data_IF_364085711762
#
_entry.id   IF_364085711762
#
_cell.length_a   1.000
_cell.length_b   1.000
_cell.length_c   1.000
_cell.angle_alpha   90.00
_cell.angle_beta   90.00
_cell.angle_gamma   90.00
#
_symmetry.space_group_name_H-M   'P 1'
#
loop_
_entity.id
_entity.type
_entity.pdbx_description
1 polymer ?
#
# COMPACT_ATOMS: atom_id res chain seq x y z
N UNK A 1 23.21 -2.03 3.01
CA UNK A 1 23.65 -1.88 4.35
C UNK A 1 24.39 -3.29 5.41
N UNK A 2 23.79 -3.90 6.42
CA UNK A 2 24.25 -4.46 6.83
C UNK A 2 23.77 -4.82 8.29
N UNK A 3 24.74 -5.12 9.56
CA UNK A 3 24.01 -4.65 10.74
C UNK A 3 24.21 -2.79 11.31
N UNK A 4 23.19 -2.80 12.08
CA UNK A 4 23.33 -1.68 12.30
C UNK A 4 22.57 -0.08 11.67
N UNK A 5 22.47 0.86 11.67
CA UNK A 5 22.13 1.71 11.26
C UNK A 5 23.10 2.37 9.98
N UNK A 6 21.85 2.34 8.52
CA UNK A 6 21.96 2.14 7.52
C UNK A 6 21.46 3.47 6.57
N UNK A 7 22.36 4.31 6.15
CA UNK A 7 21.65 5.12 5.06
C UNK A 7 21.67 5.00 3.59
N UNK A 8 21.16 4.87 2.96
CA UNK A 8 21.15 4.69 1.23
C UNK A 8 20.71 6.01 0.34
N UNK A 9 21.31 6.42 0.00
CA UNK A 9 21.45 7.42 -0.97
C UNK A 9 21.29 7.47 -2.38
N UNK A 10 20.51 7.98 -2.86
CA UNK A 10 19.92 8.08 -4.55
C UNK A 10 19.29 9.25 -4.99
N UNK A 11 19.93 9.47 -5.93
CA UNK A 11 19.83 10.48 -7.32
C UNK A 11 19.23 10.26 -8.44
N UNK A 12 18.37 11.02 -9.09
CA UNK A 12 17.78 11.30 -10.30
C UNK A 12 18.86 11.36 -11.21
N UNK A 13 19.18 9.40 -12.10
CA UNK A 13 19.93 9.36 -12.74
C UNK A 13 20.34 8.39 -12.38
N UNK A 14 20.68 7.52 -11.05
CA UNK A 14 21.49 6.85 -10.77
C UNK A 14 20.98 5.23 -11.50
N UNK A 15 19.83 4.93 -11.98
CA UNK A 15 18.96 4.15 -13.07
C UNK A 15 18.14 3.52 -11.97
N UNK A 16 17.30 2.07 -12.26
CA UNK A 16 17.33 1.07 -11.32
C UNK A 16 18.06 0.70 -9.99
N UNK A 17 17.89 0.62 -8.91
CA UNK A 17 18.63 0.52 -7.89
C UNK A 17 18.01 -0.78 -6.94
N UNK A 18 18.35 -1.63 -6.86
CA UNK A 18 18.14 -3.09 -5.59
C UNK A 18 18.75 -2.58 -4.20
N UNK A 19 17.65 -2.58 -3.18
CA UNK A 19 18.47 -2.44 -1.97
C UNK A 19 17.84 -3.75 -1.10
N UNK A 20 18.55 -4.68 -0.63
CA UNK A 20 18.44 -5.72 0.25
C UNK A 20 19.28 -5.14 1.50
N UNK A 21 17.92 -4.84 2.41
CA UNK A 21 18.20 -4.38 3.90
C UNK A 21 18.20 -5.64 5.11
N UNK A 22 18.91 -6.73 4.60
CA UNK A 22 18.92 -7.39 5.91
C UNK A 22 19.44 -7.29 6.87
N UNK A 23 19.21 -6.84 8.35
CA UNK A 23 19.22 -6.51 9.43
C UNK A 23 18.82 -7.07 10.44
N UNK A 24 19.88 -8.21 11.66
CA UNK A 24 19.02 -8.55 12.50
C UNK A 24 18.95 -7.93 14.05
N UNK A 25 19.54 -6.55 14.24
CA UNK A 25 20.18 -5.49 14.78
C UNK A 25 18.86 -5.12 15.74
N UNK A 26 18.45 -4.80 17.04
CA UNK A 26 17.66 -4.83 17.46
C UNK A 26 17.58 -3.39 17.33
N UNK A 27 18.75 -2.53 17.33
CA UNK A 27 18.36 -0.79 17.74
C UNK A 27 18.63 -0.26 16.36
N UNK A 28 18.57 -0.81 14.98
CA UNK A 28 18.82 -0.24 13.46
C UNK A 28 17.88 0.73 13.17
N UNK A 29 17.89 1.62 12.51
CA UNK A 29 17.30 2.71 12.18
C UNK A 29 18.13 2.83 10.52
N UNK A 30 17.36 2.45 9.42
CA UNK A 30 17.51 2.27 7.92
C UNK A 30 17.07 3.23 7.19
N UNK A 31 17.31 3.99 6.33
CA UNK A 31 16.51 4.75 5.70
C UNK A 31 17.72 4.92 4.27
N UNK A 32 16.10 5.57 3.10
CA UNK A 32 16.60 5.73 1.94
C UNK A 32 16.45 7.18 2.04
N UNK A 33 17.30 7.76 1.11
CA UNK A 33 16.96 9.40 1.67
C UNK A 33 17.87 9.40 -0.13
N UNK A 34 16.38 10.55 -0.68
CA UNK A 34 16.60 11.22 -1.96
C UNK A 34 17.22 12.11 -2.21
N UNK A 35 18.02 12.66 -2.89
CA UNK A 35 18.88 13.55 -3.13
C UNK A 35 17.92 14.59 -3.73
N UNK A 36 18.72 16.11 -3.96
CA UNK A 36 18.07 16.98 -4.11
C UNK A 36 17.13 16.88 -5.55
N UNK A 37 15.96 17.53 -6.12
CA UNK A 37 15.32 17.32 -7.50
C UNK A 37 14.23 16.37 -6.99
N UNK A 38 14.40 15.74 -6.35
CA UNK A 38 13.07 14.24 -6.24
C UNK A 38 12.33 14.71 -4.89
N UNK A 39 11.00 14.98 -5.19
CA UNK A 39 10.40 15.72 -4.64
C UNK A 39 8.76 14.26 -3.94
N UNK A 40 8.89 14.22 -2.75
CA UNK A 40 7.56 13.41 -2.62
C UNK A 40 6.57 13.35 -3.66
N UNK A 41 6.03 14.16 -4.19
CA UNK A 41 4.81 14.23 -5.29
C UNK A 41 5.70 13.62 -6.56
N UNK A 42 6.57 13.27 -6.77
CA UNK A 42 7.31 12.56 -7.24
C UNK A 42 7.65 10.83 -7.57
N UNK A 43 6.98 10.34 -6.36
CA UNK A 43 7.90 9.80 -5.92
C UNK A 43 5.98 8.50 -5.79
N UNK A 44 5.88 7.24 -6.90
CA UNK A 44 4.95 6.71 -6.64
C UNK A 44 5.34 5.31 -5.38
N UNK A 45 4.30 5.10 -4.67
CA UNK A 45 4.32 3.52 -3.71
C UNK A 45 3.95 2.67 -4.53
N UNK A 46 4.53 1.22 -4.67
CA UNK A 46 4.34 0.05 -4.92
C UNK A 46 4.54 -0.78 -4.41
N UNK A 47 4.11 -2.41 -4.60
CA UNK A 47 5.00 -3.35 -4.37
C UNK A 47 4.93 -4.27 -5.77
N UNK A 48 6.25 -4.99 -5.45
CA UNK A 48 6.73 -6.36 -6.48
C UNK A 48 7.43 -7.51 -6.03
N UNK A 49 7.87 -8.16 -6.63
CA UNK A 49 8.44 -9.29 -6.84
C UNK A 49 7.70 -10.61 -6.49
N UNK A 50 7.97 -11.76 -5.82
CA UNK A 50 7.18 -12.68 -5.40
C UNK A 50 6.14 -12.42 -4.12
N UNK A 51 5.27 -12.45 -3.99
CA UNK A 51 4.11 -12.47 -3.13
C UNK A 51 4.34 -10.70 -2.57
N UNK A 52 4.25 -9.98 -3.18
CA UNK A 52 4.78 -8.89 -3.33
C UNK A 52 4.87 -8.11 -2.31
N UNK A 53 6.20 -8.48 -1.63
CA UNK A 53 6.93 -8.28 -0.35
C UNK A 53 7.80 -7.14 -0.61
N UNK A 54 8.45 -6.88 -1.77
CA UNK A 54 9.09 -5.72 -2.09
C UNK A 54 8.50 -4.60 -1.96
N UNK A 55 9.02 -3.55 -1.48
CA UNK A 55 8.69 -1.93 -1.82
C UNK A 55 8.97 -1.67 -3.04
N UNK A 56 7.93 -1.16 -3.84
CA UNK A 56 8.79 -0.38 -5.44
C UNK A 56 8.57 1.28 -5.16
N UNK A 57 9.60 2.06 -5.22
CA UNK A 57 9.14 3.49 -5.43
C UNK A 57 9.71 4.07 -6.51
N UNK A 58 8.76 4.79 -7.61
CA UNK A 58 9.05 4.74 -9.06
C UNK A 58 8.96 6.53 -9.12
N UNK A 59 9.95 7.06 -9.87
CA UNK A 59 10.08 8.46 -10.08
C UNK A 59 9.54 8.57 -11.45
N UNK A 60 8.11 9.10 -11.40
CA UNK A 60 7.35 9.79 -11.82
C UNK A 60 8.59 10.88 -13.59
N UNK A 61 9.44 11.17 -13.02
CA UNK A 61 10.03 12.30 -13.89
C UNK A 61 10.72 11.23 -14.71
N UNK A 62 11.57 10.34 -14.31
CA UNK A 62 12.68 9.70 -14.92
C UNK A 62 11.77 8.26 -15.32
N UNK A 63 11.11 7.74 -14.81
CA UNK A 63 10.51 6.44 -14.71
C UNK A 63 11.52 4.89 -14.16
N UNK A 64 12.45 5.79 -13.53
CA UNK A 64 13.74 5.04 -12.26
C UNK A 64 12.74 4.33 -11.91
N UNK A 65 13.65 3.40 -10.74
CA UNK A 65 12.56 2.51 -9.69
C UNK A 65 13.29 2.08 -8.60
N UNK A 66 13.36 2.41 -7.07
CA UNK A 66 14.29 1.99 -6.91
C UNK A 66 12.94 0.36 -6.00
N UNK A 67 14.01 -0.71 -5.74
CA UNK A 67 13.07 -1.64 -5.13
C UNK A 67 13.77 -2.08 -3.31
N UNK A 68 13.35 -1.92 -2.33
CA UNK A 68 13.73 -2.41 -0.83
C UNK A 68 13.02 -3.79 -1.40
N UNK A 69 13.99 -4.86 -1.06
CA UNK A 69 13.22 -6.44 -1.70
C UNK A 69 12.98 -6.54 0.12
N UNK A 70 11.59 -7.45 0.30
CA UNK A 70 11.64 -8.40 1.23
C UNK A 70 11.15 -7.13 2.26
N UNK A 71 10.58 -5.68 2.38
CA UNK A 71 10.41 -4.57 3.07
C UNK A 71 8.96 -4.93 3.65
N UNK A 72 7.63 -5.63 3.29
CA UNK A 72 6.67 -6.21 4.37
C UNK A 72 6.72 -7.16 4.58
N UNK A 73 7.77 -8.26 4.37
CA UNK A 73 8.02 -8.83 5.35
C UNK A 73 7.35 -9.01 6.85
N UNK A 74 6.66 -9.86 7.45
CA UNK A 74 6.33 -9.85 8.97
C UNK A 74 7.23 -9.58 10.18
N UNK A 75 8.51 -10.06 9.92
CA UNK A 75 10.04 -10.07 10.74
C UNK A 75 10.19 -8.72 10.46
N UNK A 76 9.82 -7.87 9.83
CA UNK A 76 10.75 -6.64 9.84
C UNK A 76 12.05 -6.56 9.60
N UNK A 77 13.24 -7.79 9.50
CA UNK A 77 14.65 -7.96 9.29
C UNK A 77 15.26 -7.08 7.93
N UNK A 78 14.07 -6.74 7.22
CA UNK A 78 14.28 -5.97 5.79
C UNK A 78 13.57 -4.54 5.13
N UNK A 79 13.04 -4.12 6.80
CA UNK A 79 12.43 -2.98 6.61
C UNK A 79 13.16 -1.98 7.06
N UNK A 80 12.91 -0.81 5.39
CA UNK A 80 13.39 0.47 5.63
C UNK A 80 13.06 1.70 6.59
N UNK A 81 13.22 1.90 8.04
CA UNK A 81 12.91 2.60 8.60
C UNK A 81 12.24 4.29 8.89
N UNK A 82 12.73 4.57 7.14
CA UNK A 82 11.94 6.10 6.56
C UNK A 82 12.71 5.98 5.23
N UNK A 83 11.83 6.86 4.59
CA UNK A 83 12.42 7.74 3.13
C UNK A 83 11.98 9.04 3.79
N UNK A 84 13.59 9.50 3.28
CA UNK A 84 14.32 11.20 3.60
C UNK A 84 13.74 11.85 2.17
N UNK A 85 13.58 13.25 2.01
CA UNK A 85 13.61 14.02 1.00
C UNK A 85 14.52 15.18 1.14
N UNK A 86 15.00 15.76 0.15
CA UNK A 86 15.87 16.84 0.83
C UNK A 86 15.12 17.73 0.88
N UNK A 87 13.61 17.88 1.19
CA UNK A 87 13.01 19.20 1.31
C UNK A 87 12.54 19.32 2.90
N UNK A 88 13.13 17.82 3.50
CA UNK A 88 13.14 17.71 4.77
C UNK A 88 11.30 16.90 5.09
N UNK A 89 10.75 16.01 4.25
CA UNK A 89 9.81 15.51 4.42
C UNK A 89 9.76 14.52 4.98
N UNK A 90 9.82 13.78 5.46
CA UNK A 90 9.86 12.01 6.09
C UNK A 90 8.52 11.48 5.50
N UNK A 91 9.11 9.90 5.02
CA UNK A 91 7.81 8.84 5.16
C UNK A 91 8.52 8.20 5.89
N UNK A 92 7.27 7.62 7.14
CA UNK A 92 7.52 6.96 7.92
C UNK A 92 7.13 5.16 6.65
N UNK A 93 7.07 4.15 7.93
CA UNK A 93 6.43 3.32 7.37
C UNK A 93 4.65 3.21 7.62
N UNK A 94 4.57 3.86 8.17
CA UNK A 94 3.30 4.03 8.07
C UNK A 94 2.29 4.66 7.05
N UNK A 95 3.49 5.84 7.00
CA UNK A 95 2.66 6.91 5.38
C UNK A 95 3.13 5.65 3.98
N UNK A 96 4.06 4.82 4.50
CA UNK A 96 3.87 3.55 2.64
C UNK A 96 2.85 3.16 2.65
N UNK A 97 2.63 2.18 3.89
CA UNK A 97 1.20 1.46 3.90
C UNK A 97 0.34 2.49 3.98
N UNK A 98 0.33 3.51 4.14
CA UNK A 98 -0.78 4.49 3.78
C UNK A 98 -1.17 5.28 2.09
N UNK A 99 -0.36 4.87 1.83
CA UNK A 99 -0.03 5.70 0.43
C UNK A 99 -0.08 4.54 -0.85
N UNK A 100 -0.07 2.74 -0.19
CA UNK A 100 0.05 1.74 -0.81
C UNK A 100 -1.16 1.70 -0.76
N UNK A 101 -2.33 1.93 0.18
CA UNK A 101 -4.06 1.53 0.58
C UNK A 101 -4.53 2.00 -0.07
N UNK A 102 -4.28 3.82 -0.49
CA UNK A 102 -4.94 4.29 -0.71
C UNK A 102 -4.68 4.92 -2.49
N UNK A 103 -6.50 4.81 -2.99
CA UNK A 103 -6.16 4.58 -4.58
C UNK A 103 -6.52 6.34 -5.08
N UNK A 104 -6.80 6.43 -5.93
CA UNK A 104 -6.95 7.74 -7.03
C UNK A 104 -8.53 8.06 -7.36
N UNK A 105 -8.96 8.98 -7.82
CA UNK A 105 -9.94 9.19 -8.82
C UNK A 105 -10.10 8.65 -10.10
N UNK A 106 -9.57 7.51 -10.69
CA UNK A 106 -9.80 6.30 -11.65
C UNK A 106 -9.55 5.26 -11.07
N UNK A 107 -9.59 4.18 -11.94
CA UNK A 107 -9.87 2.52 -11.91
C UNK A 107 -8.29 2.05 -11.08
N UNK A 108 -8.67 1.50 -9.72
CA UNK A 108 -7.10 1.20 -9.32
C UNK A 108 -7.76 -0.62 -8.94
N UNK A 109 -6.64 -1.01 -8.73
CA UNK A 109 -6.28 -2.27 -8.07
C UNK A 109 -5.62 -2.42 -6.84
N UNK A 110 -6.22 -2.66 -5.81
CA UNK A 110 -5.46 -2.43 -4.58
C UNK A 110 -5.60 -3.72 -3.59
N UNK A 111 -4.82 -4.16 -3.44
CA UNK A 111 -4.33 -5.74 -2.55
C UNK A 111 -3.96 -5.32 -0.91
N UNK A 112 -4.42 -5.71 -0.02
CA UNK A 112 -4.19 -5.25 1.49
C UNK A 112 -2.59 -5.99 1.46
N UNK A 113 -2.63 -5.95 2.67
CA UNK A 113 -1.19 -6.87 3.35
C UNK A 113 -1.98 -7.96 4.00
N UNK A 114 -0.68 -8.83 4.90
CA UNK A 114 -1.35 -9.69 5.95
C UNK A 114 -1.89 -9.49 7.55
N UNK A 115 -2.39 -8.18 7.64
CA UNK A 115 -2.42 -7.47 8.18
C UNK A 115 -4.09 -7.11 8.67
N UNK A 116 -4.41 -6.29 9.82
CA UNK A 116 -5.30 -5.64 9.79
C UNK A 116 -5.07 -3.98 8.59
N UNK A 117 -5.88 -4.21 7.90
CA UNK A 117 -6.18 -2.73 7.37
C UNK A 117 -7.12 -1.83 6.82
N UNK A 118 -6.40 -0.99 5.94
CA UNK A 118 -7.74 0.31 5.90
C UNK A 118 -7.55 0.87 4.45
N UNK A 119 -8.08 0.08 3.46
CA UNK A 119 -8.05 0.10 1.85
C UNK A 119 -9.37 1.46 1.73
N UNK A 120 -8.78 2.39 0.44
CA UNK A 120 -9.37 2.96 -0.05
C UNK A 120 -9.33 3.38 -1.25
N UNK A 121 -10.50 2.82 -1.99
CA UNK A 121 -10.22 3.03 -3.69
C UNK A 121 -10.45 4.75 -4.11
N UNK A 122 -11.68 5.37 -3.17
CA UNK A 122 -11.81 6.77 -3.44
C UNK A 122 -12.99 7.18 -4.85
N UNK A 123 -12.56 6.90 -5.65
CA UNK A 123 -13.18 6.91 -7.19
C UNK A 123 -12.99 6.74 -7.67
N UNK A 124 -13.84 6.13 -9.15
CA UNK A 124 -13.79 5.21 -10.12
C UNK A 124 -13.92 3.66 -9.95
N UNK A 125 -13.80 2.87 -10.52
CA UNK A 125 -14.42 1.56 -10.63
C UNK A 125 -13.28 0.63 -10.36
N UNK A 126 -13.11 0.50 -9.11
CA UNK A 126 -11.86 -0.33 -7.97
C UNK A 126 -12.15 -1.55 -7.66
N UNK A 127 -10.83 -2.49 -7.76
CA UNK A 127 -11.05 -3.72 -7.25
C UNK A 127 -10.10 -3.82 -5.76
N UNK A 128 -10.56 -3.58 -4.69
CA UNK A 128 -10.05 -3.78 -3.47
C UNK A 128 -10.04 -5.14 -2.89
N UNK A 129 -8.95 -5.79 -2.33
CA UNK A 129 -8.80 -6.80 -1.78
C UNK A 129 -7.99 -6.94 -0.46
N UNK A 130 -8.73 -7.25 0.75
CA UNK A 130 -8.03 -7.12 2.12
C UNK A 130 -6.93 -8.22 2.65
N UNK A 131 -7.06 -9.18 1.97
CA UNK A 131 -5.99 -10.32 1.90
C UNK A 131 -6.09 -11.01 3.55
N UNK A 132 -5.69 -11.13 4.05
CA UNK A 132 -5.68 -11.70 5.49
C UNK A 132 -5.77 -10.17 6.75
N UNK A 133 -6.41 -10.85 7.84
CA UNK A 133 -6.74 -9.47 8.53
C UNK A 133 -8.39 -9.21 8.92
N UNK A 134 -8.20 -7.90 9.83
CA UNK A 134 -10.06 -7.56 9.80
C UNK A 134 -9.91 -6.82 9.28
N UNK A 135 -9.89 -6.13 8.42
CA UNK A 135 -10.11 -5.10 7.10
C UNK A 135 -11.01 -4.05 6.84
N UNK A 136 -11.18 -3.32 6.58
CA UNK A 136 -11.74 -2.08 6.25
C UNK A 136 -11.63 -1.14 4.79
N UNK A 137 -12.62 -2.22 3.66
CA UNK A 137 -12.57 -1.57 2.35
C UNK A 137 -13.67 -0.46 2.38
N UNK A 138 -13.26 0.76 1.26
CA UNK A 138 -14.10 1.71 1.39
C UNK A 138 -13.63 1.83 -0.44
N UNK A 139 -14.88 1.58 -1.02
CA UNK A 139 -14.81 1.55 -2.51
C UNK A 139 -15.28 3.52 -2.79
N UNK A 140 -15.75 3.73 -2.48
CA UNK A 140 -15.81 5.27 -3.15
C UNK A 140 -17.40 5.43 -3.98
N UNK A 141 -16.66 6.37 -4.78
CA UNK A 141 -17.34 6.74 -5.92
C UNK A 141 -17.17 5.62 -7.07
N UNK A 142 -17.93 4.92 -7.53
CA UNK A 142 -17.93 4.13 -8.93
C UNK A 142 -18.93 2.65 -8.78
N UNK A 143 -18.62 1.99 -9.67
CA UNK A 143 -18.95 0.22 -9.59
C UNK A 143 -17.75 -0.28 -8.93
N UNK A 144 -17.69 -0.29 -7.70
CA UNK A 144 -16.48 -1.26 -7.22
C UNK A 144 -16.77 -2.71 -6.67
N UNK A 145 -15.21 -3.33 -6.46
CA UNK A 145 -15.53 -5.00 -6.61
C UNK A 145 -14.63 -5.28 -5.52
N UNK A 146 -15.52 -5.29 -3.96
CA UNK A 146 -14.47 -5.81 -2.98
C UNK A 146 -14.38 -6.57 -2.06
N UNK A 147 -13.17 -7.38 -2.00
CA UNK A 147 -13.16 -9.26 -0.92
C UNK A 147 -12.41 -8.60 -0.13
N UNK A 148 -13.18 -8.99 1.37
CA UNK A 148 -12.65 -8.81 2.90
C UNK A 148 -11.39 -9.75 2.75
N UNK A 149 -11.54 -10.92 2.44
CA UNK A 149 -11.20 -12.16 2.59
C UNK A 149 -10.85 -12.99 3.69
N UNK A 150 -9.90 -13.26 4.27
CA UNK A 150 -10.36 -14.38 6.03
C UNK A 150 -9.94 -12.86 6.60
N UNK A 151 -10.89 -13.18 7.73
CA UNK A 151 -11.09 -11.81 8.71
C UNK A 151 -12.79 -11.59 9.22
N UNK A 152 -12.88 -10.67 10.13
CA UNK A 152 -13.69 -10.10 10.36
C UNK A 152 -13.76 -8.80 9.61
N UNK A 153 -14.49 -8.61 8.62
CA UNK A 153 -14.39 -7.78 7.61
C UNK A 153 -15.26 -6.63 7.53
N UNK A 154 -15.20 -5.17 7.36
CA UNK A 154 -15.79 -3.55 7.22
C UNK A 154 -15.83 -3.76 5.67
N UNK A 155 -16.97 -3.41 5.15
CA UNK A 155 -16.94 -3.24 3.72
C UNK A 155 -18.04 -2.34 3.42
N UNK A 156 -17.83 -1.62 2.54
CA UNK A 156 -18.75 -0.20 1.81
C UNK A 156 -18.25 0.12 0.18
N UNK A 157 -19.15 -0.30 -0.57
CA UNK A 157 -19.34 -0.08 -1.83
C UNK A 157 -19.49 1.42 -1.93
N UNK A 158 -20.13 2.53 -1.18
CA UNK A 158 -19.89 3.69 -1.03
C UNK A 158 -20.45 4.14 -2.28
N UNK A 159 -20.62 5.63 -2.99
CA UNK A 159 -21.98 6.03 -3.74
C UNK A 159 -21.04 5.46 -5.08
N UNK A 160 -22.55 5.34 -5.90
CA UNK A 160 -22.49 4.38 -7.22
C UNK A 160 -23.51 3.63 -7.49
N UNK A 161 -23.18 2.97 -8.13
CA UNK A 161 -24.32 1.69 -8.46
C UNK A 161 -23.75 0.49 -8.99
N UNK A 162 -24.39 -0.68 -8.80
CA UNK A 162 -23.68 -1.74 -8.84
C UNK A 162 -22.24 -2.29 -8.14
N UNK A 163 -21.98 -2.28 -7.02
CA UNK A 163 -21.05 -2.53 -6.33
C UNK A 163 -20.98 -4.18 -6.31
N UNK A 164 -20.32 -4.36 -6.09
CA UNK A 164 -19.49 -6.32 -5.60
C UNK A 164 -18.96 -6.05 -4.33
N UNK A 165 -19.53 -7.12 -3.11
CA UNK A 165 -19.35 -7.17 -1.81
C UNK A 165 -18.94 -8.59 -1.30
N UNK A 166 -17.79 -8.99 -1.00
CA UNK A 166 -17.45 -10.85 -0.19
C UNK A 166 -16.96 -10.48 1.05
N UNK A 167 -17.49 -10.49 1.71
CA UNK A 167 -16.91 -10.97 3.13
C UNK A 167 -15.96 -12.08 3.20
N UNK A 168 -15.89 -13.02 2.62
CA UNK A 168 -15.62 -14.80 2.66
C UNK A 168 -15.56 -14.87 3.78
N UNK A 169 -14.57 -15.63 4.71
CA UNK A 169 -14.32 -16.07 5.76
C UNK A 169 -14.16 -15.12 6.85
N UNK A 170 -15.60 -15.45 7.63
CA UNK A 170 -15.56 -14.64 8.95
C UNK A 170 -16.72 -14.25 9.41
N UNK A 171 -16.60 -13.10 10.04
CA UNK A 171 -18.37 -12.53 10.56
C UNK A 171 -18.11 -10.70 10.50
N UNK A 172 -18.44 -10.65 8.78
CA UNK A 172 -18.23 -9.68 8.45
C UNK A 172 -19.56 -8.49 8.36
N UNK A 173 -19.19 -7.47 8.29
CA UNK A 173 -19.97 -6.23 8.11
C UNK A 173 -20.13 -5.60 7.38
N UNK A 174 -21.50 -4.74 6.54
CA UNK A 174 -21.64 -4.34 5.17
C UNK A 174 -22.39 -3.21 5.25
N UNK A 175 -21.41 -2.29 5.43
CA UNK A 175 -22.40 -0.64 5.65
C UNK A 175 -23.03 -0.11 4.23
N UNK A 176 -24.33 0.51 4.44
CA UNK A 176 -24.94 0.99 3.45
C UNK A 176 -25.23 2.28 3.50
N UNK A 177 -25.24 3.39 2.82
CA UNK A 177 -25.86 4.54 2.91
C UNK A 177 -26.91 4.63 1.54
N UNK A 178 -27.99 5.81 1.90
CA UNK A 178 -28.54 6.16 1.06
C UNK A 178 -28.00 7.01 0.05
N UNK A 179 -28.49 6.70 -1.14
CA UNK A 179 -27.48 6.72 -2.55
C UNK A 179 -26.11 5.94 -2.86
N UNK A 180 -26.15 4.69 -2.09
CA UNK A 180 -24.69 3.64 -2.79
C UNK A 180 -25.27 2.79 -3.76
N UNK A 181 -26.47 3.11 -4.21
CA UNK A 181 -27.08 2.46 -5.31
C UNK A 181 -27.51 0.81 -5.20
N UNK A 182 -27.28 -0.22 -6.46
CA UNK A 182 -27.75 -1.28 -6.37
C UNK A 182 -26.38 -1.89 -5.55
N UNK A 183 -26.26 -3.09 -4.99
CA UNK A 183 -25.23 -3.62 -4.44
C UNK A 183 -25.43 -4.95 -4.17
N UNK A 184 -24.39 -6.12 -5.01
CA UNK A 184 -24.84 -7.56 -4.79
C UNK A 184 -23.84 -8.01 -3.57
N UNK A 185 -24.10 -8.65 -2.28
CA UNK A 185 -23.21 -8.93 -1.61
C UNK A 185 -23.17 -10.35 -1.97
N UNK A 186 -22.16 -10.97 -1.93
CA UNK A 186 -21.93 -12.86 -1.26
C UNK A 186 -21.54 -12.72 -0.09
N UNK A 187 -22.00 -13.76 0.55
CA UNK A 187 -21.77 -14.51 2.10
C UNK A 187 -21.57 -15.81 1.99
N UNK A 188 -20.44 -16.06 1.93
CA UNK A 188 -19.73 -17.76 1.54
C UNK A 188 -19.86 -18.46 3.06
#
# INVERSE_FOLDING_TARGET
GGEGSDVYLFAAGDGNTTINNFDTSAARYDVLRFASGISPSDVMVGRSGPYDYDLQLTLQSTGEVVTAQNHFVTNGIFLLNAIEFADGTIWSNADLVTKLLTGTSGADDITGLDTDDIISGLGGNDRLDGSFGNDILLGGDGQDYLIGGPGNDILNGGLGADDYMSGSDGNDVYLFAAGDGNTTILND
#
